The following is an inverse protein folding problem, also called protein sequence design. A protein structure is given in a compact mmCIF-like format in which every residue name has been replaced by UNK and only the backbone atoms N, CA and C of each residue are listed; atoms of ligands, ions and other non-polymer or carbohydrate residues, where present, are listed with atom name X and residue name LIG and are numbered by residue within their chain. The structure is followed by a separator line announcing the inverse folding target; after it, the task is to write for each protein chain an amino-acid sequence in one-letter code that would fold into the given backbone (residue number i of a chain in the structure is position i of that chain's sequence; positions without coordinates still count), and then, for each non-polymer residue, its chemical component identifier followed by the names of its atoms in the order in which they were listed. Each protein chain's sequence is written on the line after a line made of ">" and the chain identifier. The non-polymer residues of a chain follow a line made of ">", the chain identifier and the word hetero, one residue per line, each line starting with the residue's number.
data_IF_821868903634
#
_entry.id   IF_821868903634
#
_cell.length_a   1.000
_cell.length_b   1.000
_cell.length_c   1.000
_cell.angle_alpha   90.00
_cell.angle_beta   90.00
_cell.angle_gamma   90.00
#
_symmetry.space_group_name_H-M   'P 1'
#
loop_
_entity.id
_entity.type
_entity.pdbx_description
1 polymer ?
#
# COMPACT_ATOMS: atom_id res chain seq x y z
N UNK A 1 16.11 9.96 -11.78
CA UNK A 1 16.03 10.35 -10.60
C UNK A 1 14.34 10.68 -10.57
N UNK A 2 13.43 10.30 -9.64
CA UNK A 2 12.30 11.41 -9.42
C UNK A 2 12.37 12.78 -9.02
N UNK A 3 13.50 13.19 -8.50
CA UNK A 3 13.90 14.27 -8.38
C UNK A 3 14.79 14.86 -9.41
N UNK A 4 14.54 14.64 -10.36
CA UNK A 4 15.91 14.87 -11.40
C UNK A 4 17.13 15.25 -11.26
N UNK A 5 17.65 15.31 -10.29
CA UNK A 5 18.92 15.31 -9.84
C UNK A 5 20.24 14.37 -10.64
N UNK A 6 19.35 13.36 -10.53
CA UNK A 6 19.93 11.99 -10.97
C UNK A 6 19.73 11.28 -12.74
N UNK A 7 20.49 10.70 -13.54
CA UNK A 7 20.56 10.70 -14.46
C UNK A 7 19.66 8.93 -14.39
N UNK A 8 19.30 9.22 -15.25
CA UNK A 8 17.72 7.48 -15.40
C UNK A 8 19.34 6.30 -15.72
N UNK A 9 19.11 4.98 -14.80
CA UNK A 9 19.52 4.43 -14.89
C UNK A 9 21.18 4.21 -14.33
N UNK A 10 20.93 5.37 -13.71
CA UNK A 10 22.67 5.14 -12.78
C UNK A 10 22.73 4.63 -11.86
N UNK A 11 23.41 3.54 -11.42
CA UNK A 11 23.41 2.19 -10.78
C UNK A 11 23.79 2.54 -9.11
N UNK A 12 22.64 2.23 -8.50
CA UNK A 12 22.98 2.38 -7.47
C UNK A 12 23.13 1.92 -6.32
N UNK A 13 22.51 0.63 -6.31
CA UNK A 13 22.26 -0.62 -5.22
C UNK A 13 21.82 -1.87 -5.98
N UNK A 14 22.21 -3.36 -5.60
CA UNK A 14 21.47 -4.48 -5.64
C UNK A 14 20.82 -4.63 -4.93
N UNK A 15 19.37 -4.99 -4.45
CA UNK A 15 18.43 -5.10 -3.60
C UNK A 15 18.61 -6.49 -3.08
N UNK A 16 18.68 -6.57 -1.86
CA UNK A 16 19.26 -8.06 -1.07
C UNK A 16 18.07 -8.42 -0.48
N UNK A 17 17.20 -7.71 0.20
CA UNK A 17 16.38 -8.21 0.92
C UNK A 17 15.03 -7.30 0.80
N UNK A 18 14.00 -7.89 0.13
CA UNK A 18 12.15 -7.37 0.54
C UNK A 18 11.84 -7.78 1.75
N UNK A 19 10.96 -6.79 2.29
CA UNK A 19 10.41 -6.97 3.38
C UNK A 19 9.05 -6.13 3.52
N UNK A 20 7.72 -7.61 3.27
CA UNK A 20 6.76 -7.15 2.87
C UNK A 20 5.41 -7.20 4.22
N UNK A 21 5.33 -6.41 4.67
CA UNK A 21 4.59 -6.94 6.01
C UNK A 21 2.79 -6.40 5.50
N UNK A 22 1.77 -6.60 5.32
CA UNK A 22 0.78 -6.80 5.21
C UNK A 22 -0.02 -5.41 6.06
N UNK A 23 0.18 -5.14 7.15
CA UNK A 23 -0.03 -3.97 7.94
C UNK A 23 0.73 -2.86 7.61
N UNK A 24 1.75 -2.88 7.08
CA UNK A 24 2.33 -1.40 6.57
C UNK A 24 2.11 -0.74 4.97
N UNK A 25 1.67 0.31 5.38
CA UNK A 25 1.17 1.18 3.61
C UNK A 25 2.62 0.99 2.89
N UNK A 26 4.11 0.82 3.44
CA UNK A 26 5.16 0.51 2.73
C UNK A 26 6.20 -0.67 2.95
N UNK A 27 7.08 -1.10 2.03
CA UNK A 27 7.52 -1.71 1.71
C UNK A 27 9.03 -1.72 2.40
N UNK A 28 9.75 -2.14 3.41
CA UNK A 28 10.74 -2.18 3.22
C UNK A 28 12.17 -2.96 2.70
N UNK A 29 13.28 -1.97 1.90
CA UNK A 29 13.78 -2.71 0.97
C UNK A 29 15.57 -2.28 1.40
N UNK A 30 16.21 -3.50 1.75
CA UNK A 30 17.29 -3.68 2.13
C UNK A 30 18.48 -4.29 0.78
N UNK A 31 19.55 -3.30 0.60
CA UNK A 31 20.11 -3.37 -1.12
C UNK A 31 21.70 -3.09 -0.46
N UNK A 32 22.47 -3.68 -1.18
CA UNK A 32 23.92 -3.69 -1.10
C UNK A 32 24.26 -2.67 -2.07
N UNK A 33 25.02 -1.81 -2.02
CA UNK A 33 25.69 -0.74 -3.28
C UNK A 33 26.26 -1.61 -3.92
N UNK A 34 26.17 -0.77 -5.18
CA UNK A 34 26.99 -1.14 -6.34
C UNK A 34 28.52 -1.02 -6.19
N UNK A 35 28.95 0.20 -5.61
CA UNK A 35 30.12 0.80 -5.52
C UNK A 35 30.69 0.31 -4.17
N UNK A 36 32.25 0.25 -4.01
CA UNK A 36 32.74 -0.03 -3.25
C UNK A 36 33.62 0.96 -2.39
N UNK A 37 32.64 1.37 -1.15
CA UNK A 37 32.64 2.66 -0.85
C UNK A 37 34.41 3.37 -0.16
N UNK A 38 34.97 2.02 0.30
CA UNK A 38 36.17 2.28 0.98
C UNK A 38 37.59 2.43 0.20
N UNK A 39 37.46 1.72 -1.31
CA UNK A 39 38.90 2.03 -1.60
C UNK A 39 38.34 3.25 -2.86
N UNK A 40 37.84 4.09 -3.14
CA UNK A 40 37.64 5.44 -3.79
C UNK A 40 38.57 6.49 -3.66
N UNK A 41 39.16 6.18 -4.93
CA UNK A 41 40.40 7.68 -4.69
C UNK A 41 40.01 8.77 -5.63
N UNK A 42 38.67 8.48 -6.72
CA UNK A 42 38.85 9.44 -7.82
C UNK A 42 37.07 9.52 -7.70
N UNK A 43 36.84 10.82 -8.05
CA UNK A 43 34.71 11.21 -8.25
C UNK A 43 34.85 11.40 -9.47
N UNK A 44 33.81 11.32 -10.17
CA UNK A 44 32.70 11.97 -11.27
C UNK A 44 31.85 13.28 -10.69
N UNK A 45 32.25 14.34 -11.26
CA UNK A 45 31.03 15.29 -10.49
C UNK A 45 30.20 15.05 -11.79
N UNK A 46 28.74 14.73 -11.75
CA UNK A 46 27.94 14.75 -12.41
C UNK A 46 26.66 16.40 -12.42
N UNK A 47 26.97 17.27 -13.55
CA UNK A 47 26.26 18.11 -13.80
C UNK A 47 24.89 18.53 -14.45
N UNK A 48 23.92 18.59 -14.19
CA UNK A 48 22.81 18.91 -15.07
C UNK A 48 22.85 19.06 -16.41
N UNK A 49 23.14 18.23 -17.60
CA UNK A 49 23.11 19.14 -19.17
C UNK A 49 22.66 20.54 -19.45
N UNK A 50 22.52 21.30 -19.87
CA UNK A 50 22.91 22.60 -20.27
C UNK A 50 20.92 22.70 -20.43
N UNK A 51 20.57 21.97 -21.12
CA UNK A 51 19.08 21.90 -21.58
C UNK A 51 18.17 20.81 -20.81
N UNK A 52 18.54 20.82 -19.54
CA UNK A 52 17.90 19.86 -18.69
C UNK A 52 16.60 20.47 -18.07
N UNK A 53 15.69 19.96 -17.90
CA UNK A 53 14.36 20.69 -16.77
C UNK A 53 15.16 21.15 -15.88
N UNK A 54 14.54 22.05 -15.11
CA UNK A 54 15.06 22.62 -13.63
C UNK A 54 14.50 21.28 -12.76
N UNK A 55 15.04 20.72 -11.83
CA UNK A 55 14.85 20.07 -10.39
C UNK A 55 13.72 20.70 -10.00
N UNK A 56 12.94 19.57 -9.66
CA UNK A 56 11.64 19.99 -8.89
C UNK A 56 11.99 20.17 -7.56
N UNK A 57 11.59 22.11 -7.27
CA UNK A 57 11.70 22.80 -6.29
C UNK A 57 11.49 22.00 -4.89
N UNK A 58 12.81 21.65 -4.48
CA UNK A 58 13.10 20.48 -3.07
C UNK A 58 12.60 21.75 -1.43
N UNK A 59 11.83 23.28 -2.06
CA UNK A 59 11.64 23.98 -1.02
C UNK A 59 10.73 24.30 -0.75
N UNK A 60 9.80 23.48 -1.01
CA UNK A 60 8.12 23.84 -0.76
C UNK A 60 7.16 22.88 -0.16
N UNK A 61 7.54 21.53 0.54
CA UNK A 61 7.21 20.32 0.98
C UNK A 61 7.70 20.79 3.04
N UNK A 62 8.90 21.16 2.76
CA UNK A 62 9.07 21.50 4.23
C UNK A 62 8.64 22.22 5.13
N UNK A 63 7.18 22.18 5.69
CA UNK A 63 6.74 23.66 6.28
C UNK A 63 4.65 23.56 6.57
N UNK A 64 4.69 22.53 7.27
CA UNK A 64 3.40 22.18 7.54
C UNK A 64 2.98 21.08 7.77
N UNK A 65 3.96 20.72 9.29
CA UNK A 65 2.75 19.72 9.56
C UNK A 65 3.25 20.45 11.36
N UNK A 66 3.33 21.45 11.66
CA UNK A 66 2.91 22.43 12.68
C UNK A 66 2.13 21.50 13.93
N UNK A 67 2.53 20.57 14.96
CA UNK A 67 2.07 20.37 16.08
C UNK A 67 0.43 20.44 16.43
N UNK A 68 -0.50 19.16 16.07
CA UNK A 68 -1.79 19.22 16.67
C UNK A 68 -1.15 18.81 18.23
N UNK A 69 -1.74 20.44 19.47
CA UNK A 69 -1.74 19.75 20.29
C UNK A 69 -3.48 18.88 20.45
N UNK A 70 -3.06 17.64 20.78
CA UNK A 70 -4.16 17.25 21.38
C UNK A 70 -4.79 17.58 22.69
N UNK A 71 -5.73 18.95 22.95
CA UNK A 71 -6.81 18.69 23.53
C UNK A 71 -8.38 19.40 23.04
N UNK A 72 -9.65 18.90 23.14
CA UNK A 72 -10.57 19.41 23.85
C UNK A 72 -11.32 20.56 22.04
N UNK A 73 -12.39 19.96 21.68
CA UNK A 73 -13.70 20.27 22.01
C UNK A 73 -14.44 19.25 20.92
N UNK A 74 -14.76 18.17 21.85
CA UNK A 74 -15.83 17.17 21.29
C UNK A 74 -16.91 17.48 22.31
N UNK A 75 -17.71 18.50 22.61
CA UNK A 75 -18.92 18.93 23.40
C UNK A 75 -19.68 19.72 21.92
N UNK A 76 -20.44 18.66 21.29
CA UNK A 76 -21.97 18.91 20.58
C UNK A 76 -22.10 18.45 20.13
N UNK A 77 -23.31 17.80 20.60
CA UNK A 77 -24.49 16.18 20.18
C UNK A 77 -25.03 17.32 18.86
N UNK A 78 -25.07 16.27 17.97
CA UNK A 78 -26.81 16.66 17.09
C UNK A 78 -26.89 15.25 16.66
N UNK A 79 -27.59 14.10 16.63
CA UNK A 79 -28.70 13.45 15.76
C UNK A 79 -27.47 13.14 13.97
N UNK A 80 -27.53 11.92 13.99
CA UNK A 80 -27.09 11.31 12.85
C UNK A 80 -28.00 9.37 13.38
N UNK A 81 -28.81 9.47 13.14
CA UNK A 81 -29.57 7.83 13.25
C UNK A 81 -28.79 7.42 11.82
N UNK A 82 -28.38 6.02 12.56
CA UNK A 82 -27.64 5.02 11.51
C UNK A 82 -28.57 4.68 10.50
N UNK A 83 -28.87 5.16 9.31
CA UNK A 83 -29.49 4.69 8.41
C UNK A 83 -28.70 3.42 7.78
N UNK A 84 -29.28 2.16 8.17
CA UNK A 84 -28.64 1.21 7.43
C UNK A 84 -28.70 1.16 5.82
N UNK A 85 -27.42 0.73 5.42
CA UNK A 85 -27.49 0.25 3.80
C UNK A 85 -28.11 -0.68 3.67
N UNK A 86 -29.23 -0.54 2.73
CA UNK A 86 -30.16 -1.48 1.96
C UNK A 86 -28.93 -1.90 0.80
N UNK A 87 -28.07 -3.02 1.62
CA UNK A 87 -27.47 -3.95 0.75
C UNK A 87 -27.96 -5.47 0.86
N UNK A 88 -28.63 -5.53 -0.55
CA UNK A 88 -28.91 -7.07 -0.98
C UNK A 88 -28.43 -7.75 -0.60
N UNK A 89 -27.64 -8.98 0.21
CA UNK A 89 -26.93 -10.06 0.39
C UNK A 89 -26.98 -11.30 -0.91
N UNK A 90 -25.90 -11.36 -1.46
CA UNK A 90 -26.09 -12.23 -2.93
C UNK A 90 -26.36 -13.06 -2.36
N UNK A 91 -26.79 -14.02 -2.85
CA UNK A 91 -27.51 -15.19 -2.49
C UNK A 91 -26.88 -16.41 -3.16
N UNK A 92 -25.66 -16.99 -2.00
CA UNK A 92 -24.64 -18.01 -3.08
C UNK A 92 -25.91 -19.48 -3.16
N UNK A 93 -26.09 -20.24 -4.14
CA UNK A 93 -27.03 -21.34 -3.94
C UNK A 93 -25.77 -22.12 -3.49
N UNK A 94 -26.41 -22.87 -2.31
CA UNK A 94 -25.83 -24.27 -2.01
C UNK A 94 -25.53 -25.50 -3.12
N UNK A 95 -24.88 -26.17 -2.99
CA UNK A 95 -24.23 -27.37 -3.56
C UNK A 95 -25.52 -28.48 -2.96
N UNK A 96 -26.26 -29.12 -3.69
CA UNK A 96 -27.28 -29.86 -4.00
C UNK A 96 -26.41 -31.07 -2.94
N UNK A 97 -26.54 -31.14 -1.45
CA UNK A 97 -26.59 -32.45 -0.60
C UNK A 97 -26.96 -33.43 -1.25
N UNK A 98 -26.14 -34.76 -1.28
CA UNK A 98 -26.26 -36.16 -1.65
C UNK A 98 -27.45 -36.71 -1.26
N UNK A 99 -28.73 -36.96 -2.24
CA UNK A 99 -29.58 -37.96 -1.23
C UNK A 99 -29.06 -39.05 -0.75
N UNK A 100 -29.27 -39.83 0.44
CA UNK A 100 -28.71 -41.05 1.15
C UNK A 100 -30.31 -41.31 1.44
N UNK A 101 -31.21 -42.25 0.40
CA UNK A 101 -32.43 -42.64 1.02
C UNK A 101 -32.19 -44.04 2.03
N UNK A 102 -32.21 -43.87 3.12
CA UNK A 102 -32.46 -45.59 3.58
C UNK A 102 -34.21 -45.74 3.83
N UNK A 103 -34.83 -46.66 3.39
CA UNK A 103 -36.48 -46.72 3.01
C UNK A 103 -36.93 -47.06 4.31
N UNK A 104 -38.41 -46.49 4.43
CA UNK A 104 -39.66 -47.31 5.13
C UNK A 104 -40.75 -46.77 4.41
N UNK A 105 -41.29 -47.62 3.31
CA UNK A 105 -42.55 -49.09 3.76
C UNK A 105 -43.77 -48.23 3.83
N UNK A 106 -44.78 -48.94 3.23
CA UNK A 106 -45.81 -49.31 3.10
C UNK A 106 -47.24 -48.43 3.84
N UNK A 107 -48.62 -48.89 3.45
CA UNK A 107 -48.86 -50.07 2.57
C UNK A 107 -50.15 -49.52 2.09
N UNK A 108 -50.84 -50.17 0.60
CA UNK A 108 -52.11 -50.27 0.30
C UNK A 108 -53.28 -50.15 -1.13
N UNK A 109 -53.73 -50.98 -1.97
CA UNK A 109 -54.18 -50.44 -2.86
C UNK A 109 -54.60 -50.23 -3.96
N UNK A 110 -54.48 -50.86 -5.24
CA UNK A 110 -55.41 -51.91 -5.65
C UNK A 110 -55.04 -52.76 -6.91
#
# INVERSE_FOLDING_TARGET
>A
GLDGVFPQGYPVARVTQVQDERSQAFVNITARPVADLDHISQVLVLTDPPDAPPPPDSKAEQASVVSIPSQRLIESTQDIVPRAPDFLAPSFSAPPATQSQPGQEKPHAQ
#
